data_IF_939866938714
#
_entry.id   IF_939866938714
#
_cell.length_a   1.000
_cell.length_b   1.000
_cell.length_c   1.000
_cell.angle_alpha   90.00
_cell.angle_beta   90.00
_cell.angle_gamma   90.00
#
_symmetry.space_group_name_H-M   'P 1'
#
loop_
_entity.id
_entity.type
_entity.pdbx_description
1 polymer ?
#
# COMPACT_ATOMS: atom_id res chain seq x y z
N UNK A 1 9.05 -6.62 -28.00
CA UNK A 1 9.48 -7.90 -27.31
C UNK A 1 8.57 -7.80 -25.82
N UNK A 2 7.96 -9.17 -25.87
CA UNK A 2 7.06 -9.24 -24.44
C UNK A 2 7.59 -9.12 -23.40
N UNK A 3 6.76 -8.98 -22.29
CA UNK A 3 7.19 -8.29 -21.01
C UNK A 3 7.85 -10.44 -20.44
N UNK A 4 7.79 -11.00 -20.79
CA UNK A 4 8.55 -12.33 -20.54
C UNK A 4 10.11 -12.14 -20.13
N UNK A 5 10.83 -11.84 -21.60
CA UNK A 5 11.85 -11.37 -21.43
C UNK A 5 12.58 -9.88 -21.01
N UNK A 6 11.69 -9.03 -21.05
CA UNK A 6 12.06 -7.50 -20.59
C UNK A 6 12.45 -7.16 -19.75
N UNK A 7 11.09 -7.40 -18.73
CA UNK A 7 10.71 -7.83 -17.04
C UNK A 7 10.90 -8.43 -16.74
N UNK A 8 11.90 -9.69 -16.51
CA UNK A 8 12.16 -10.65 -15.02
C UNK A 8 12.22 -9.74 -14.05
N UNK A 9 11.79 -10.48 -13.00
CA UNK A 9 12.06 -10.35 -11.21
C UNK A 9 13.19 -11.20 -10.62
N UNK A 10 13.43 -12.12 -11.30
CA UNK A 10 13.19 -13.43 -10.59
C UNK A 10 14.66 -14.44 -10.70
N UNK A 11 15.88 -12.94 -11.37
CA UNK A 11 17.14 -12.86 -12.14
C UNK A 11 17.49 -14.14 -12.84
N UNK A 12 16.33 -14.21 -13.95
CA UNK A 12 16.56 -15.04 -14.78
C UNK A 12 17.22 -14.24 -16.10
N UNK A 13 18.23 -14.31 -15.92
CA UNK A 13 19.09 -13.61 -16.65
C UNK A 13 19.29 -13.81 -17.78
N UNK A 14 19.07 -15.24 -18.58
CA UNK A 14 18.89 -15.55 -19.49
C UNK A 14 18.04 -15.10 -20.72
N UNK A 15 16.91 -14.48 -19.66
CA UNK A 15 15.83 -13.73 -20.27
C UNK A 15 15.80 -12.12 -20.96
N UNK A 16 16.91 -11.62 -19.77
CA UNK A 16 17.09 -10.31 -19.92
C UNK A 16 18.24 -10.13 -20.54
N UNK A 17 19.07 -11.04 -20.99
CA UNK A 17 20.19 -10.85 -22.22
C UNK A 17 19.69 -11.32 -23.56
N UNK A 18 18.29 -11.76 -23.81
CA UNK A 18 17.51 -11.64 -25.20
C UNK A 18 17.21 -10.11 -25.09
N UNK A 19 16.65 -9.70 -24.11
CA UNK A 19 16.12 -8.16 -24.41
C UNK A 19 17.36 -7.50 -24.53
N UNK A 20 18.19 -7.67 -23.89
CA UNK A 20 19.52 -7.15 -24.07
C UNK A 20 20.27 -6.54 -25.43
N UNK A 21 20.13 -7.99 -25.96
CA UNK A 21 20.71 -7.91 -27.27
C UNK A 21 19.89 -7.33 -28.31
N UNK A 22 18.77 -7.75 -28.17
CA UNK A 22 17.54 -6.84 -29.13
C UNK A 22 17.93 -5.25 -29.02
N UNK A 23 17.93 -4.42 -27.47
CA UNK A 23 18.07 -3.10 -27.30
C UNK A 23 19.53 -2.82 -28.04
N UNK A 24 20.26 -3.57 -27.72
CA UNK A 24 22.16 -2.99 -27.44
C UNK A 24 22.99 -3.26 -28.96
N UNK A 25 22.67 -4.87 -29.04
CA UNK A 25 22.98 -5.39 -30.18
C UNK A 25 22.27 -5.58 -31.54
N UNK A 26 21.12 -4.88 -31.70
CA UNK A 26 20.20 -5.16 -32.93
C UNK A 26 20.17 -6.48 -32.89
N UNK A 27 20.22 -7.42 -32.22
CA UNK A 27 19.79 -9.09 -32.60
C UNK A 27 18.82 -9.78 -31.96
N UNK A 28 17.90 -10.08 -32.74
CA UNK A 28 16.95 -10.93 -32.26
C UNK A 28 16.31 -11.04 -33.88
N UNK A 29 14.63 -11.86 -33.57
CA UNK A 29 14.41 -11.67 -35.00
C UNK A 29 14.06 -10.79 -35.79
N UNK A 30 13.94 -10.64 -36.73
CA UNK A 30 13.57 -9.28 -37.90
C UNK A 30 12.55 -8.90 -38.62
N UNK A 31 11.89 -7.97 -38.31
CA UNK A 31 10.87 -7.63 -39.10
C UNK A 31 10.58 -6.24 -39.52
N UNK A 32 10.27 -6.08 -40.81
CA UNK A 32 10.00 -4.86 -41.44
C UNK A 32 8.89 -4.04 -40.85
N UNK A 33 7.90 -4.68 -40.59
CA UNK A 33 6.09 -3.92 -39.87
C UNK A 33 6.44 -4.59 -38.31
N UNK A 34 5.99 -4.06 -36.94
CA UNK A 34 5.88 -4.33 -35.88
C UNK A 34 4.12 -4.86 -35.84
N UNK A 35 3.19 -4.74 -36.40
CA UNK A 35 1.91 -5.31 -36.54
C UNK A 35 1.89 -6.70 -37.05
N UNK A 36 2.69 -6.95 -38.11
CA UNK A 36 2.91 -7.97 -38.86
C UNK A 36 3.43 -9.40 -37.82
N UNK A 37 4.71 -8.35 -37.54
CA UNK A 37 5.73 -9.63 -36.62
C UNK A 37 4.48 -9.69 -35.17
N UNK A 38 3.55 -9.39 -35.12
CA UNK A 38 2.61 -9.90 -34.00
C UNK A 38 1.86 -10.60 -34.34
N UNK A 39 1.29 -10.16 -35.84
CA UNK A 39 0.15 -11.43 -36.71
C UNK A 39 1.03 -13.00 -36.35
N UNK A 40 2.42 -12.59 -36.85
CA UNK A 40 3.17 -13.84 -37.01
C UNK A 40 3.11 -14.66 -35.78
N UNK A 41 3.67 -13.90 -34.65
CA UNK A 41 3.75 -14.29 -33.27
C UNK A 41 2.46 -15.23 -32.70
N UNK A 42 1.53 -14.32 -33.33
CA UNK A 42 0.00 -15.37 -32.62
C UNK A 42 -0.45 -16.13 -33.59
N UNK A 43 0.07 -16.33 -34.87
CA UNK A 43 -0.55 -17.44 -35.76
C UNK A 43 0.50 -18.31 -35.16
N UNK A 44 1.74 -18.71 -34.28
CA UNK A 44 2.22 -19.82 -33.77
C UNK A 44 2.04 -20.01 -32.57
N UNK A 45 0.91 -19.39 -32.27
CA UNK A 45 0.37 -19.21 -30.36
C UNK A 45 1.29 -18.74 -29.13
N UNK A 46 2.11 -17.73 -29.73
CA UNK A 46 3.04 -17.20 -29.13
C UNK A 46 2.60 -15.58 -28.63
N UNK A 47 1.99 -15.50 -27.84
CA UNK A 47 1.07 -14.45 -27.00
C UNK A 47 2.12 -13.00 -26.61
N UNK A 48 1.44 -11.86 -26.24
CA UNK A 48 1.68 -10.77 -25.89
C UNK A 48 2.75 -10.79 -24.69
N UNK A 49 2.77 -12.03 -23.87
CA UNK A 49 3.89 -11.75 -22.72
C UNK A 49 4.92 -12.02 -23.32
N UNK A 50 4.96 -13.01 -24.29
CA UNK A 50 5.69 -14.00 -24.53
C UNK A 50 6.77 -14.12 -25.98
N UNK A 51 6.02 -13.18 -26.84
CA UNK A 51 6.41 -12.41 -28.01
C UNK A 51 8.05 -12.27 -27.98
N UNK A 52 8.96 -13.23 -29.09
CA UNK A 52 10.49 -12.94 -28.36
C UNK A 52 10.56 -11.46 -28.86
N UNK A 53 11.75 -11.28 -28.53
CA UNK A 53 12.51 -10.09 -28.61
C UNK A 53 13.01 -10.00 -30.54
N UNK A 54 12.27 -9.02 -30.95
CA UNK A 54 11.82 -8.56 -32.54
C UNK A 54 12.73 -7.04 -32.83
N UNK A 55 13.80 -7.15 -33.56
CA UNK A 55 14.55 -5.84 -34.22
C UNK A 55 13.45 -5.52 -35.40
N UNK A 56 12.97 -4.11 -35.21
CA UNK A 56 12.16 -3.68 -36.06
C UNK A 56 13.10 -3.01 -37.23
N UNK A 57 13.49 -3.60 -38.78
CA UNK A 57 14.45 -2.67 -39.57
C UNK A 57 13.82 -1.86 -40.43
N UNK A 58 14.30 -0.75 -41.18
CA UNK A 58 13.78 -0.40 -42.35
C UNK A 58 13.38 -1.36 -43.30
N UNK A 59 12.65 -1.05 -44.51
CA UNK A 59 12.79 -2.03 -45.94
C UNK A 59 14.12 -3.01 -46.05
N UNK A 60 15.03 -1.86 -46.40
CA UNK A 60 16.61 -2.89 -46.90
C UNK A 60 17.06 -3.13 -45.82
N UNK A 61 16.70 -3.15 -44.85
CA UNK A 61 17.62 -4.65 -43.45
C UNK A 61 18.53 -3.80 -42.91
N UNK A 62 18.90 -2.11 -42.95
CA UNK A 62 20.03 -1.99 -42.52
C UNK A 62 19.78 -1.30 -41.06
N UNK A 63 19.07 -0.17 -40.84
CA UNK A 63 18.65 0.73 -39.89
C UNK A 63 18.11 -0.52 -38.62
N UNK A 64 18.78 -0.77 -37.94
CA UNK A 64 18.60 -1.15 -37.00
C UNK A 64 18.77 0.24 -35.55
N UNK A 65 17.64 0.88 -34.88
CA UNK A 65 17.65 1.83 -33.68
C UNK A 65 18.02 1.00 -32.86
N UNK A 66 19.30 1.20 -32.53
CA UNK A 66 20.30 0.55 -31.36
C UNK A 66 20.69 1.42 -29.97
N UNK A 67 20.08 1.50 -28.94
CA UNK A 67 20.85 2.21 -28.15
C UNK A 67 22.37 2.24 -28.03
N UNK A 68 22.80 3.60 -28.26
CA UNK A 68 24.50 3.56 -28.42
C UNK A 68 24.98 4.40 -27.39
N UNK A 69 25.83 5.56 -27.16
CA UNK A 69 26.98 6.29 -26.32
C UNK A 69 26.23 7.45 -26.60
N UNK A 70 25.57 7.86 -25.64
CA UNK A 70 25.15 9.49 -25.81
C UNK A 70 23.79 9.63 -25.69
N UNK A 71 23.31 8.11 -26.44
CA UNK A 71 21.77 8.40 -25.84
C UNK A 71 21.09 8.47 -24.82
N UNK A 72 19.62 8.92 -24.56
CA UNK A 72 19.04 8.81 -23.35
C UNK A 72 17.71 8.12 -23.88
N UNK A 73 17.87 7.32 -22.49
CA UNK A 73 16.75 6.30 -22.35
C UNK A 73 15.65 6.29 -20.70
N UNK A 74 14.87 6.62 -20.80
CA UNK A 74 13.67 7.35 -20.53
C UNK A 74 12.88 5.49 -20.03
N UNK A 75 13.31 5.12 -18.99
CA UNK A 75 12.23 3.67 -18.63
C UNK A 75 11.20 4.52 -17.50
N UNK A 76 9.66 4.14 -18.09
CA UNK A 76 8.99 4.84 -17.88
C UNK A 76 8.35 3.92 -16.87
N UNK A 77 8.40 2.24 -16.09
CA UNK A 77 7.16 2.09 -15.74
C UNK A 77 7.56 2.47 -14.05
N UNK A 78 6.63 3.11 -13.49
CA UNK A 78 6.57 3.41 -12.27
C UNK A 78 6.67 2.31 -11.24
N UNK A 79 6.40 1.16 -11.61
CA UNK A 79 6.94 0.02 -10.49
C UNK A 79 8.03 -0.62 -10.36
N UNK A 80 8.68 -0.69 -9.40
CA UNK A 80 10.15 -0.99 -9.32
C UNK A 80 10.87 -2.77 -9.72
N UNK A 81 10.05 -3.44 -9.55
CA UNK A 81 10.36 -5.08 -9.18
C UNK A 81 10.34 -5.18 -10.20
N UNK A 82 10.04 -5.22 -11.27
CA UNK A 82 10.80 -5.67 -12.82
C UNK A 82 11.28 -4.41 -13.76
N UNK A 83 11.37 -3.84 -13.16
CA UNK A 83 12.39 -2.54 -13.94
C UNK A 83 13.62 -2.71 -13.70
N UNK A 84 13.74 -2.99 -11.93
CA UNK A 84 15.32 -3.51 -11.46
C UNK A 84 16.25 -3.70 -12.64
N UNK A 85 16.06 -5.15 -13.06
CA UNK A 85 17.20 -5.96 -13.57
C UNK A 85 17.66 -5.67 -15.34
N UNK A 86 16.92 -4.88 -15.49
CA UNK A 86 17.41 -4.15 -17.13
C UNK A 86 18.13 -3.18 -16.80
N UNK A 87 17.56 -2.27 -15.65
CA UNK A 87 18.33 -1.20 -14.77
C UNK A 87 19.97 -0.95 -14.82
N UNK A 88 19.56 -2.47 -13.82
CA UNK A 88 21.29 -2.95 -13.64
C UNK A 88 21.92 -2.92 -15.07
N UNK A 89 21.42 -4.07 -15.69
CA UNK A 89 22.19 -4.31 -16.72
C UNK A 89 22.44 -3.15 -17.44
N UNK A 90 21.68 -1.72 -17.59
CA UNK A 90 22.65 -1.00 -18.25
C UNK A 90 23.25 0.49 -17.01
N UNK A 91 23.44 0.34 -16.57
CA UNK A 91 24.05 1.35 -15.10
C UNK A 91 24.90 0.59 -13.97
N UNK A 92 24.62 -0.54 -13.41
CA UNK A 92 25.08 -1.69 -12.47
C UNK A 92 26.91 -1.90 -13.31
N UNK A 93 28.27 -1.26 -12.38
CA UNK A 93 29.12 -1.40 -13.20
C UNK A 93 29.90 -2.95 -12.87
N UNK A 94 29.49 -3.35 -11.53
CA UNK A 94 29.49 -4.76 -11.18
C UNK A 94 28.61 -5.86 -11.95
N UNK A 95 27.72 -5.39 -12.93
CA UNK A 95 26.72 -6.44 -12.70
C UNK A 95 27.32 -7.60 -13.40
N UNK A 96 26.97 -8.92 -13.06
CA UNK A 96 27.19 -10.15 -13.51
C UNK A 96 26.33 -11.33 -13.98
N UNK A 97 25.45 -10.75 -14.24
CA UNK A 97 24.13 -11.46 -14.36
C UNK A 97 24.23 -11.91 -16.15
N UNK A 98 24.73 -11.31 -16.86
CA UNK A 98 25.51 -12.14 -18.41
C UNK A 98 26.70 -11.30 -18.90
N UNK A 99 27.48 -11.63 -19.93
CA UNK A 99 28.25 -10.85 -20.53
C UNK A 99 27.29 -9.84 -21.12
N UNK A 100 27.91 -8.38 -21.30
CA UNK A 100 28.07 -7.03 -21.75
C UNK A 100 29.34 -6.57 -22.23
N UNK A 101 29.69 -7.75 -23.58
CA UNK A 101 30.77 -6.64 -24.11
C UNK A 101 30.74 -5.47 -24.95
N UNK A 102 29.21 -4.82 -24.94
CA UNK A 102 29.05 -3.51 -25.16
C UNK A 102 28.51 -2.83 -24.11
N UNK A 103 28.80 -2.21 -23.75
CA UNK A 103 27.46 -1.12 -22.66
C UNK A 103 27.49 -0.08 -23.11
N UNK A 104 26.02 0.56 -23.66
CA UNK A 104 26.34 2.07 -23.93
C UNK A 104 26.58 3.12 -22.68
N UNK A 105 26.95 4.16 -23.02
CA UNK A 105 26.94 5.26 -21.68
C UNK A 105 25.76 6.17 -22.06
N UNK A 106 24.72 5.70 -21.18
CA UNK A 106 23.48 6.45 -21.62
C UNK A 106 23.29 7.53 -20.29
N UNK A 107 22.07 8.53 -21.19
CA UNK A 107 21.52 9.32 -19.98
C UNK A 107 20.05 8.84 -19.67
N UNK A 108 20.24 8.34 -18.34
CA UNK A 108 19.33 6.88 -18.20
C UNK A 108 18.26 7.43 -17.08
N UNK A 109 16.97 7.88 -17.21
CA UNK A 109 15.83 8.33 -16.17
C UNK A 109 15.10 7.46 -15.92
N UNK A 110 14.99 7.53 -14.60
CA UNK A 110 13.61 6.23 -14.45
C UNK A 110 12.22 7.09 -13.91
N UNK A 111 11.23 6.46 -14.19
CA UNK A 111 10.20 6.97 -14.06
C UNK A 111 10.08 7.26 -12.32
N UNK A 112 10.19 6.21 -11.41
CA UNK A 112 10.49 5.86 -10.28
C UNK A 112 11.13 5.58 -9.30
N UNK A 113 11.31 5.66 -8.16
CA UNK A 113 12.86 5.00 -7.69
C UNK A 113 12.83 3.48 -7.82
N UNK A 114 13.74 2.77 -8.65
CA UNK A 114 13.50 1.53 -8.73
C UNK A 114 14.60 0.72 -7.86
N UNK A 115 16.34 1.24 -7.34
CA UNK A 115 16.66 0.66 -6.17
C UNK A 115 17.26 1.69 -5.30
N UNK A 116 16.80 1.71 -3.95
CA UNK A 116 17.08 2.36 -3.02
C UNK A 116 18.63 2.42 -3.02
N UNK A 117 19.67 1.44 -3.45
CA UNK A 117 20.60 1.30 -3.29
C UNK A 117 21.63 2.30 -4.08
N UNK A 118 20.60 2.63 -5.58
CA UNK A 118 21.77 3.30 -6.65
C UNK A 118 21.25 4.89 -6.89
N UNK A 119 22.31 5.69 -6.72
CA UNK A 119 21.59 7.05 -6.98
C UNK A 119 20.91 7.39 -8.58
N UNK A 120 19.66 7.07 -8.65
CA UNK A 120 19.45 7.53 -10.03
C UNK A 120 18.80 8.52 -10.64
N UNK A 121 18.49 8.81 -11.55
CA UNK A 121 18.12 9.90 -11.67
C UNK A 121 16.54 9.94 -12.05
N UNK A 122 15.43 9.89 -11.01
CA UNK A 122 14.00 9.53 -10.98
C UNK A 122 13.37 11.31 -11.55
N UNK A 123 12.28 10.66 -12.32
CA UNK A 123 11.21 11.61 -12.24
C UNK A 123 10.10 12.26 -11.49
N UNK A 124 10.04 11.04 -10.51
CA UNK A 124 8.63 11.21 -9.61
C UNK A 124 9.96 10.69 -8.16
N UNK A 125 9.85 11.43 -7.68
CA UNK A 125 10.65 10.71 -5.89
C UNK A 125 9.72 10.34 -5.42
N UNK A 126 10.50 9.57 -4.29
CA UNK A 126 9.52 8.96 -3.31
C UNK A 126 9.33 10.34 -2.26
N UNK A 127 7.93 10.78 -1.70
CA UNK A 127 7.38 11.83 -0.92
C UNK A 127 7.51 10.76 0.18
N UNK A 128 8.98 11.54 1.12
CA UNK A 128 8.63 11.29 3.02
C UNK A 128 7.36 12.52 2.98
N UNK A 129 6.61 12.27 3.88
CA UNK A 129 5.52 12.87 4.40
C UNK A 129 6.26 13.50 5.60
N UNK A 130 6.18 14.89 5.97
CA UNK A 130 6.37 15.52 7.60
C UNK A 130 5.04 15.55 7.94
N UNK A 131 5.29 16.24 9.50
CA UNK A 131 4.65 16.24 10.59
C UNK A 131 3.37 15.28 10.25
N UNK A 132 3.26 13.95 10.13
CA UNK A 132 2.32 12.88 10.35
C UNK A 132 1.64 13.36 11.96
N UNK A 133 0.60 12.91 12.00
CA UNK A 133 0.20 12.32 13.57
C UNK A 133 1.32 11.45 14.38
N UNK A 134 1.78 10.85 14.10
CA UNK A 134 3.35 10.45 14.89
C UNK A 134 4.17 11.35 15.07
N UNK A 135 4.90 11.96 14.00
CA UNK A 135 5.73 13.28 14.38
C UNK A 135 5.15 14.18 15.47
N UNK A 136 3.99 14.55 15.61
CA UNK A 136 3.17 15.28 16.22
C UNK A 136 2.94 14.59 17.82
N UNK A 137 2.91 13.33 17.61
CA UNK A 137 2.76 13.23 19.05
C UNK A 137 3.96 13.14 19.96
N UNK A 138 4.97 12.80 18.72
CA UNK A 138 6.24 12.48 19.39
C UNK A 138 6.67 13.78 20.15
N UNK A 139 6.45 14.82 19.18
CA UNK A 139 7.19 16.34 19.22
C UNK A 139 6.45 17.23 20.34
N UNK A 140 4.96 16.59 20.94
CA UNK A 140 4.37 16.82 22.01
C UNK A 140 4.60 16.19 23.55
N UNK A 141 5.09 14.47 22.97
CA UNK A 141 5.40 14.05 24.52
C UNK A 141 3.67 12.99 24.65
N UNK A 142 3.00 12.80 23.73
CA UNK A 142 1.93 12.28 23.24
C UNK A 142 1.76 10.58 23.51
N UNK A 143 2.06 10.29 25.06
CA UNK A 143 2.18 8.62 25.16
C UNK A 143 0.70 8.36 24.70
N UNK A 144 1.05 6.94 23.62
CA UNK A 144 0.22 6.41 22.52
C UNK A 144 0.71 4.64 22.85
N UNK A 145 -0.81 4.28 22.32
CA UNK A 145 -0.67 2.75 22.24
C UNK A 145 -1.12 2.51 20.83
N UNK A 146 -0.21 1.73 19.79
CA UNK A 146 -0.77 0.59 18.70
C UNK A 146 -1.17 -0.89 19.39
N UNK A 147 -2.08 -0.83 18.83
CA UNK A 147 -2.42 -2.64 18.61
C UNK A 147 -3.34 -2.87 18.24
N UNK A 148 -3.26 -4.05 17.51
CA UNK A 148 -3.42 -5.00 16.70
C UNK A 148 -3.15 -6.37 16.38
N UNK A 149 -3.92 -7.47 15.47
CA UNK A 149 -3.49 -8.46 15.42
C UNK A 149 -2.53 -8.75 14.41
N UNK A 150 -1.76 -9.79 14.31
CA UNK A 150 -0.64 -9.90 13.01
C UNK A 150 -1.18 -9.51 12.28
N UNK A 151 -2.10 -9.32 11.43
CA UNK A 151 -2.70 -9.35 9.80
C UNK A 151 -2.54 -7.53 9.47
N UNK A 152 -2.98 -6.57 10.84
CA UNK A 152 -3.28 -5.11 11.10
C UNK A 152 -2.02 -4.40 11.37
N UNK A 153 -0.98 -5.29 12.56
CA UNK A 153 -0.36 -4.97 13.20
C UNK A 153 0.53 -3.72 12.65
N UNK A 154 1.22 -4.11 11.38
CA UNK A 154 1.67 -3.04 9.91
C UNK A 154 1.19 -1.88 10.09
N UNK A 155 0.13 -1.98 9.74
CA UNK A 155 -1.09 -0.94 9.60
C UNK A 155 -1.14 0.15 10.99
N UNK A 156 -1.10 -0.11 11.85
CA UNK A 156 -1.34 0.71 13.13
C UNK A 156 0.23 1.29 13.25
N UNK A 157 1.19 0.67 13.24
CA UNK A 157 2.73 0.98 12.92
C UNK A 157 3.26 1.33 12.23
N UNK A 158 3.64 0.79 10.79
CA UNK A 158 4.65 1.13 10.26
C UNK A 158 4.23 1.96 9.02
N UNK A 159 2.73 1.51 8.38
CA UNK A 159 1.75 2.38 7.39
C UNK A 159 1.62 3.59 8.31
N UNK A 160 0.94 3.96 9.58
CA UNK A 160 0.71 4.53 10.15
C UNK A 160 1.57 6.14 10.48
N UNK A 161 3.07 5.32 10.48
CA UNK A 161 4.12 6.40 10.79
C UNK A 161 4.69 6.42 9.60
N UNK A 162 4.28 6.62 8.63
CA UNK A 162 4.63 6.97 6.96
C UNK A 162 5.68 6.27 6.83
N UNK A 163 5.65 4.72 6.79
CA UNK A 163 6.52 3.54 6.27
C UNK A 163 7.95 3.85 7.49
N UNK A 164 7.73 4.00 8.52
CA UNK A 164 8.71 4.12 9.44
C UNK A 164 8.86 2.29 10.33
N UNK A 165 9.42 1.96 10.48
CA UNK A 165 9.67 0.65 11.51
C UNK A 165 9.75 0.94 12.64
N UNK A 166 10.77 1.82 13.16
CA UNK A 166 11.21 2.01 14.57
C UNK A 166 10.33 2.89 15.25
N UNK A 167 9.49 2.59 16.53
CA UNK A 167 8.47 3.27 17.33
C UNK A 167 8.77 4.56 17.74
N UNK A 168 8.36 5.75 17.35
CA UNK A 168 8.77 7.32 18.18
C UNK A 168 8.71 7.17 19.92
N UNK A 169 9.22 8.50 19.67
CA UNK A 169 9.52 8.37 21.42
C UNK A 169 7.92 8.55 22.21
N UNK A 170 7.58 7.39 22.97
CA UNK A 170 6.19 7.59 23.74
C UNK A 170 5.20 6.94 23.19
N UNK A 171 5.05 6.39 22.16
CA UNK A 171 4.41 5.08 21.16
C UNK A 171 5.14 3.80 21.73
N UNK A 172 4.19 3.01 22.39
CA UNK A 172 4.01 1.88 23.05
C UNK A 172 3.40 0.97 21.80
N UNK A 173 3.76 -0.03 21.61
CA UNK A 173 3.29 -0.94 20.82
C UNK A 173 2.93 -2.31 21.51
N UNK A 174 1.92 -3.13 21.57
CA UNK A 174 1.44 -4.20 21.66
C UNK A 174 0.96 -5.20 20.41
N UNK A 175 1.35 -6.52 20.12
CA UNK A 175 0.81 -7.25 18.82
C UNK A 175 0.08 -8.52 19.42
N UNK A 176 -0.64 -8.27 19.04
CA UNK A 176 -1.63 -10.21 19.09
C UNK A 176 -1.88 -11.32 18.09
N UNK A 177 -0.63 -12.22 18.00
CA UNK A 177 -0.93 -13.33 17.30
C UNK A 177 -2.08 -13.55 16.51
N UNK A 178 -2.45 -12.91 15.26
CA UNK A 178 -3.38 -13.75 14.45
C UNK A 178 -3.70 -15.59 14.43
N UNK A 179 -5.23 -15.75 14.65
CA UNK A 179 -5.39 -17.07 14.94
C UNK A 179 -4.64 -18.23 13.47
N UNK A 180 -4.19 -19.41 13.64
CA UNK A 180 -3.39 -20.32 12.62
C UNK A 180 -4.70 -20.85 12.26
N UNK A 181 -5.58 -20.24 11.64
CA UNK A 181 -6.42 -20.94 10.55
C UNK A 181 -5.90 -20.81 8.74
N UNK A 182 -6.58 -21.37 7.90
CA UNK A 182 -6.22 -21.31 6.75
C UNK A 182 -6.93 -20.28 6.34
N UNK A 183 -8.43 -19.65 6.18
CA UNK A 183 -8.72 -19.09 6.06
C UNK A 183 -9.51 -18.54 7.33
N UNK A 184 -9.61 -17.12 7.30
CA UNK A 184 -10.20 -16.88 8.40
C UNK A 184 -12.21 -16.93 8.92
N UNK A 185 -12.60 -16.60 7.55
CA UNK A 185 -13.97 -17.64 7.81
C UNK A 185 -13.54 -18.94 8.78
N UNK A 186 -13.41 -19.47 9.34
CA UNK A 186 -12.96 -20.70 10.10
C UNK A 186 -13.38 -20.32 11.46
N UNK A 187 -12.66 -18.67 12.18
CA UNK A 187 -12.90 -18.39 13.13
C UNK A 187 -13.18 -16.80 12.60
N UNK A 188 -14.34 -16.73 12.64
CA UNK A 188 -14.96 -14.94 12.52
C UNK A 188 -14.04 -14.15 13.42
N UNK A 189 -14.34 -14.14 14.43
CA UNK A 189 -13.84 -13.59 15.66
C UNK A 189 -12.48 -13.23 15.86
N UNK A 190 -11.64 -13.95 15.07
CA UNK A 190 -10.13 -13.77 14.94
C UNK A 190 -9.36 -13.41 15.80
N UNK A 191 -8.28 -12.71 16.55
CA UNK A 191 -8.53 -12.57 17.48
C UNK A 191 -8.45 -10.86 18.17
N UNK A 192 -9.86 -10.46 17.89
CA UNK A 192 -10.19 -9.04 18.11
C UNK A 192 -10.34 -9.13 19.70
N UNK A 193 -11.02 -10.22 20.52
CA UNK A 193 -10.76 -9.87 21.43
C UNK A 193 -9.92 -9.96 22.77
N UNK A 194 -8.83 -10.85 22.22
CA UNK A 194 -7.72 -10.66 23.01
C UNK A 194 -6.97 -8.88 22.64
N UNK A 195 -7.69 -8.15 21.25
CA UNK A 195 -7.04 -6.87 21.19
C UNK A 195 -7.72 -5.91 21.74
N UNK A 196 -9.39 -6.32 21.88
CA UNK A 196 -9.86 -5.60 22.85
C UNK A 196 -9.85 -5.66 24.27
N UNK A 197 -8.85 -6.64 25.13
CA UNK A 197 -8.70 -6.41 26.35
C UNK A 197 -7.41 -5.95 26.78
N UNK A 198 -6.36 -5.30 25.36
CA UNK A 198 -5.23 -4.73 25.42
C UNK A 198 -6.19 -3.23 25.58
N UNK A 199 -7.09 -2.77 24.45
CA UNK A 199 -7.61 -2.18 24.73
C UNK A 199 -8.46 -1.37 26.00
N UNK A 200 -9.01 -2.49 26.71
CA UNK A 200 -9.49 -2.29 27.63
C UNK A 200 -8.35 -2.41 28.94
N UNK A 201 -7.22 -2.93 29.18
CA UNK A 201 -6.45 -2.55 29.94
C UNK A 201 -5.94 -1.22 30.08
N UNK A 202 -5.40 -0.74 28.88
CA UNK A 202 -4.81 0.55 28.72
C UNK A 202 -5.56 2.23 29.32
N UNK A 203 -6.97 1.82 28.73
CA UNK A 203 -8.13 2.26 28.94
C UNK A 203 -8.13 2.62 30.51
N UNK A 204 -8.21 1.47 31.37
CA UNK A 204 -8.09 1.71 32.45
C UNK A 204 -6.58 1.96 33.53
N UNK A 205 -5.77 1.69 32.53
CA UNK A 205 -4.45 1.78 33.16
C UNK A 205 -3.98 3.75 33.40
N UNK A 206 -4.92 4.14 32.35
CA UNK A 206 -4.68 5.81 32.08
C UNK A 206 -2.93 6.29 31.97
N UNK A 207 -2.33 5.46 31.30
CA UNK A 207 -0.75 5.93 30.99
C UNK A 207 -1.03 6.70 29.58
N UNK A 208 -1.21 5.72 28.85
CA UNK A 208 -1.73 6.46 27.37
C UNK A 208 -2.57 7.48 27.19
N UNK A 209 -2.43 8.51 26.44
CA UNK A 209 -3.37 9.59 26.17
C UNK A 209 -4.05 9.08 24.64
N UNK A 210 -3.94 8.68 24.05
CA UNK A 210 -4.34 7.86 22.84
C UNK A 210 -4.05 6.43 22.69
N UNK A 211 -5.19 5.32 22.17
CA UNK A 211 -4.91 4.18 22.08
C UNK A 211 -5.48 4.58 20.59
N UNK A 212 -4.52 3.92 19.24
CA UNK A 212 -4.63 3.43 18.33
C UNK A 212 -4.97 2.06 18.24
N UNK A 213 -5.84 1.39 17.90
CA UNK A 213 -6.29 0.12 17.39
C UNK A 213 -7.14 -0.20 16.46
N UNK A 214 -6.51 -1.19 15.23
CA UNK A 214 -7.71 -1.63 14.39
C UNK A 214 -7.92 -3.41 14.90
N UNK A 215 -8.81 -3.16 14.25
CA UNK A 215 -9.79 -4.92 14.21
C UNK A 215 -10.02 -5.34 12.95
N UNK A 216 -9.10 -6.33 12.73
CA UNK A 216 -9.13 -7.01 11.36
C UNK A 216 -9.66 -7.88 10.65
N UNK A 217 -10.97 -8.31 11.73
CA UNK A 217 -12.14 -8.65 11.59
C UNK A 217 -12.99 -8.32 10.18
N UNK A 218 -13.46 -7.96 9.72
CA UNK A 218 -14.21 -7.22 9.00
C UNK A 218 -13.46 -7.44 7.58
N UNK A 219 -12.75 -6.91 7.32
CA UNK A 219 -11.76 -7.29 5.91
C UNK A 219 -11.45 -8.25 5.72
N UNK A 220 -10.72 -9.14 6.73
CA UNK A 220 -9.71 -10.48 6.27
C UNK A 220 -10.76 -11.51 6.30
N UNK A 221 -12.19 -11.32 7.15
CA UNK A 221 -13.22 -12.29 7.01
C UNK A 221 -14.37 -11.79 5.48
N UNK A 222 -13.75 -10.34 5.08
CA UNK A 222 -14.65 -9.98 4.34
C UNK A 222 -14.28 -11.05 2.83
N UNK A 223 -12.68 -10.94 2.86
CA UNK A 223 -11.84 -11.30 1.71
C UNK A 223 -12.20 -12.66 1.13
N UNK A 224 -12.83 -13.54 2.36
CA UNK A 224 -13.36 -15.13 1.66
C UNK A 224 -14.55 -15.48 0.87
N UNK A 225 -15.35 -13.73 1.43
CA UNK A 225 -16.38 -14.63 0.22
C UNK A 225 -17.92 -14.76 0.84
N UNK A 226 -17.27 -15.61 2.61
CA UNK A 226 -18.15 -16.14 3.42
C UNK A 226 -19.26 -14.97 3.93
N UNK A 227 -20.21 -14.75 3.78
CA UNK A 227 -21.35 -14.12 4.15
C UNK A 227 -21.82 -14.59 5.64
N UNK A 228 -21.84 -15.36 5.77
CA UNK A 228 -22.14 -16.13 7.11
C UNK A 228 -21.09 -15.71 8.72
N UNK A 229 -19.66 -15.77 7.56
CA UNK A 229 -18.30 -15.58 8.61
C UNK A 229 -18.33 -14.40 8.85
N UNK A 230 -18.64 -13.28 7.60
CA UNK A 230 -18.67 -11.99 7.74
C UNK A 230 -19.16 -11.19 8.74
N UNK A 231 -20.69 -11.73 8.44
CA UNK A 231 -21.94 -11.56 9.65
C UNK A 231 -21.72 -11.93 10.81
N UNK A 232 -20.61 -12.78 11.32
CA UNK A 232 -20.12 -13.44 12.75
C UNK A 232 -19.40 -12.19 13.35
N UNK A 233 -17.96 -11.85 12.43
CA UNK A 233 -17.57 -11.57 12.24
C UNK A 233 -17.62 -9.77 12.60
N UNK A 234 -18.69 -8.98 12.13
CA UNK A 234 -19.02 -7.56 12.60
C UNK A 234 -19.93 -8.15 13.83
N UNK A 235 -20.83 -9.10 14.11
CA UNK A 235 -21.28 -9.01 15.66
C UNK A 235 -20.61 -9.25 16.81
N UNK A 236 -19.09 -9.44 16.35
CA UNK A 236 -17.74 -9.81 17.43
C UNK A 236 -17.55 -8.37 17.48
N UNK A 237 -17.24 -7.27 16.53
CA UNK A 237 -17.09 -6.27 16.39
C UNK A 237 -18.17 -5.37 17.01
N UNK A 238 -19.43 -5.57 17.13
CA UNK A 238 -20.34 -4.38 18.08
C UNK A 238 -20.07 -4.82 19.26
N UNK A 239 -20.02 -6.61 19.50
CA UNK A 239 -19.64 -7.26 20.68
C UNK A 239 -18.77 -6.46 21.57
N UNK A 240 -17.89 -6.17 21.41
CA UNK A 240 -16.56 -5.96 21.28
C UNK A 240 -16.39 -4.54 22.09
N UNK A 241 -17.34 -3.50 21.05
CA UNK A 241 -17.59 -1.89 21.16
C UNK A 241 -18.54 -1.44 22.45
N UNK A 242 -19.42 -2.32 22.10
CA UNK A 242 -20.47 -2.42 23.77
C UNK A 242 -19.68 -2.57 25.00
N UNK A 243 -18.28 -2.81 25.11
CA UNK A 243 -17.80 -3.14 26.31
C UNK A 243 -16.50 -1.76 26.37
N UNK A 244 -16.21 -1.72 25.16
CA UNK A 244 -15.27 -0.41 25.02
C UNK A 244 -15.80 0.62 25.37
N UNK A 245 -16.84 1.07 24.59
CA UNK A 245 -17.27 2.31 25.15
C UNK A 245 -17.54 2.77 26.57
N UNK A 246 -18.79 2.41 26.97
CA UNK A 246 -18.74 2.67 28.54
C UNK A 246 -16.95 2.76 29.42
N UNK A 247 -16.28 2.07 28.83
CA UNK A 247 -14.87 2.47 29.71
C UNK A 247 -14.45 3.57 29.80
N UNK A 248 -14.46 3.91 28.50
CA UNK A 248 -13.55 4.81 28.03
C UNK A 248 -14.55 6.61 28.20
N UNK A 249 -16.22 6.49 28.51
CA UNK A 249 -16.96 7.34 28.57
C UNK A 249 -16.33 7.58 30.43
N UNK A 250 -16.76 6.43 31.03
CA UNK A 250 -16.33 6.58 32.65
C UNK A 250 -14.86 7.24 32.93
N UNK A 251 -14.30 7.42 32.12
CA UNK A 251 -12.88 7.86 32.28
C UNK A 251 -12.71 9.33 31.62
N UNK A 252 -14.24 9.82 31.11
CA UNK A 252 -14.31 11.21 30.56
C UNK A 252 -13.17 11.49 29.15
N UNK A 253 -12.81 9.74 28.53
CA UNK A 253 -12.02 10.21 27.07
C UNK A 253 -13.42 10.25 25.87
N UNK A 254 -12.38 10.53 24.79
CA UNK A 254 -13.52 10.25 23.84
C UNK A 254 -13.15 9.08 22.62
N UNK A 255 -14.21 8.86 21.68
CA UNK A 255 -13.77 7.46 20.81
C UNK A 255 -13.84 8.13 19.21
N UNK A 256 -12.85 8.10 18.79
CA UNK A 256 -13.56 7.88 17.38
C UNK A 256 -13.51 6.60 16.32
N UNK A 257 -14.51 6.15 16.08
CA UNK A 257 -15.07 5.18 15.35
C UNK A 257 -14.94 5.12 13.90
N UNK A 258 -14.66 4.55 13.03
CA UNK A 258 -14.12 4.92 11.58
C UNK A 258 -13.59 3.52 11.25
N UNK A 259 -13.29 3.52 9.67
CA UNK A 259 -12.64 2.42 8.76
C UNK A 259 -11.70 2.91 7.89
N UNK A 260 -10.58 2.29 7.92
CA UNK A 260 -9.67 2.68 6.25
C UNK A 260 -10.30 2.26 4.89
N UNK A 261 -11.23 1.91 5.25
CA UNK A 261 -11.88 1.08 3.93
C UNK A 261 -12.82 0.34 3.99
N UNK A 262 -13.88 -0.04 2.92
CA UNK A 262 -14.79 -0.81 2.80
C UNK A 262 -14.39 -2.52 2.39
N UNK A 263 -14.79 -3.20 2.97
CA UNK A 263 -14.81 -4.95 2.26
C UNK A 263 -16.80 -5.29 2.44
N UNK A 264 -16.70 -5.95 3.74
CA UNK A 264 -17.65 -7.33 4.00
C UNK A 264 -19.37 -6.39 3.99
N UNK A 265 -19.33 -4.80 3.71
CA UNK A 265 -20.35 -4.29 3.54
C UNK A 265 -21.12 -4.48 2.14
N UNK A 266 -20.16 -4.68 1.27
CA UNK A 266 -20.86 -5.29 -0.33
C UNK A 266 -20.26 -6.22 -0.66
N UNK A 267 -20.26 -8.05 -0.07
CA UNK A 267 -19.91 -8.95 -0.50
C UNK A 267 -21.03 -9.97 -1.71
N UNK A 268 -21.83 -9.41 -2.54
CA UNK A 268 -22.06 -10.22 -3.76
C UNK A 268 -22.93 -8.81 -4.20
N UNK A 269 -22.43 -9.14 -5.77
CA UNK A 269 -22.77 -7.92 -6.91
C UNK A 269 -24.25 -8.55 -7.05
N UNK A 270 -24.69 -7.12 -7.77
CA UNK A 270 -26.08 -7.14 -8.26
C UNK A 270 -26.31 -8.20 -9.38
N UNK A 271 -25.93 -8.78 -9.66
CA UNK A 271 -25.23 -10.16 -10.53
C UNK A 271 -25.35 -11.61 -9.75
N UNK A 272 -25.34 -11.60 -8.47
CA UNK A 272 -25.46 -12.23 -7.51
C UNK A 272 -23.96 -13.44 -7.63
N UNK A 273 -23.21 -12.67 -7.98
CA UNK A 273 -21.29 -13.22 -7.99
C UNK A 273 -20.78 -12.48 -6.30
N UNK A 274 -20.09 -13.24 -5.89
CA UNK A 274 -19.15 -13.42 -4.73
C UNK A 274 -18.11 -12.59 -4.62
N UNK A 275 -18.22 -11.20 -4.10
CA UNK A 275 -17.39 -10.53 -4.16
C UNK A 275 -16.09 -9.85 -2.86
N UNK A 276 -15.05 -10.08 -2.86
CA UNK A 276 -13.76 -10.85 -2.24
C UNK A 276 -12.88 -8.99 -2.01
N UNK A 277 -13.44 -8.50 -2.85
CA UNK A 277 -12.21 -7.32 -2.62
C UNK A 277 -13.13 -5.68 -2.17
N UNK A 278 -11.85 -4.89 -1.67
CA UNK A 278 -12.67 -3.74 -1.30
C UNK A 278 -13.43 -3.26 -2.07
N UNK A 279 -14.66 -2.48 -1.34
CA UNK A 279 -15.87 -0.99 -1.88
C UNK A 279 -15.00 -0.28 -1.94
N UNK A 280 -15.67 0.96 -3.06
CA UNK A 280 -15.95 2.53 -3.15
C UNK A 280 -16.38 2.77 -2.12
N UNK A 281 -17.55 2.40 -1.11
CA UNK A 281 -18.36 2.92 -0.21
C UNK A 281 -17.71 3.68 0.48
N UNK A 282 -18.05 4.38 1.08
CA UNK A 282 -17.67 5.81 2.55
C UNK A 282 -17.58 5.20 3.72
N UNK A 283 -16.77 5.35 4.24
CA UNK A 283 -16.18 4.77 5.92
C UNK A 283 -16.83 5.53 6.52
N UNK A 284 -17.86 4.80 7.87
CA UNK A 284 -18.15 5.33 8.99
C UNK A 284 -17.26 6.45 9.79
N UNK A 285 -18.38 7.45 10.22
CA UNK A 285 -16.88 8.43 11.39
C UNK A 285 -17.81 8.54 12.36
N UNK A 286 -17.65 7.93 13.47
CA UNK A 286 -18.42 8.50 14.39
C UNK A 286 -17.26 9.13 15.64
N UNK A 287 -17.70 9.82 16.81
CA UNK A 287 -17.20 10.57 17.57
C UNK A 287 -18.24 10.32 18.74
N UNK A 288 -17.83 9.83 19.90
CA UNK A 288 -18.12 9.19 20.85
C UNK A 288 -17.78 9.84 22.40
N UNK A 289 -18.68 10.49 23.10
CA UNK A 289 -17.40 11.36 24.25
C UNK A 289 -19.23 11.58 24.82
N UNK A 290 -18.70 12.46 26.20
CA UNK A 290 -20.11 12.52 26.97
C UNK A 290 -20.36 13.76 26.70
N UNK A 291 -19.58 14.70 26.22
CA UNK A 291 -19.57 16.46 25.72
C UNK A 291 -20.42 16.53 24.03
N UNK A 292 -20.64 14.94 23.70
CA UNK A 292 -20.97 15.29 22.57
C UNK A 292 -23.04 14.76 22.66
N UNK A 293 -23.42 13.88 23.41
CA UNK A 293 -24.24 13.21 24.00
C UNK A 293 -25.56 14.13 23.58
N UNK A 294 -26.46 13.65 22.96
CA UNK A 294 -27.57 14.79 22.47
C UNK A 294 -27.19 15.50 21.05
N UNK A 295 -26.16 15.87 20.79
CA UNK A 295 -25.54 17.15 20.02
C UNK A 295 -24.90 16.52 18.68
N UNK A 296 -25.40 17.38 17.63
CA UNK A 296 -24.53 17.10 16.43
C UNK A 296 -23.28 17.64 16.38
N UNK A 297 -21.98 17.06 16.32
CA UNK A 297 -20.95 17.22 16.83
C UNK A 297 -20.30 17.22 15.25
N UNK A 298 -20.27 16.33 14.14
CA UNK A 298 -19.81 16.85 13.25
C UNK A 298 -20.11 17.57 12.16
N UNK A 299 -19.45 18.56 11.36
CA UNK A 299 -19.61 19.45 10.90
C UNK A 299 -20.07 18.80 9.29
N UNK A 300 -20.97 19.75 8.48
CA UNK A 300 -21.59 19.40 7.17
C UNK A 300 -20.43 19.52 6.46
N UNK A 301 -21.10 18.63 5.02
CA UNK A 301 -19.79 18.37 4.26
C UNK A 301 -19.49 17.53 3.88
N UNK A 302 -18.07 17.39 2.47
CA UNK A 302 -17.62 16.47 2.09
C UNK A 302 -16.11 16.28 3.39
N UNK A 303 -15.76 15.02 3.67
CA UNK A 303 -14.76 14.76 4.31
C UNK A 303 -13.91 13.38 3.89
N UNK A 304 -12.79 13.38 4.13
CA UNK A 304 -12.24 11.89 3.85
C UNK A 304 -11.04 11.27 4.77
N UNK A 305 -10.24 10.65 4.56
CA UNK A 305 -9.53 9.85 5.88
C UNK A 305 -8.44 11.20 6.36
N UNK A 306 -7.79 11.77 5.59
CA UNK A 306 -6.83 12.90 5.63
C UNK A 306 -7.51 13.49 6.71
N UNK A 307 -8.56 14.05 7.00
CA UNK A 307 -9.58 15.03 8.31
C UNK A 307 -9.38 14.25 9.40
N UNK A 308 -9.22 13.13 9.97
CA UNK A 308 -8.97 12.16 10.91
C UNK A 308 -7.87 12.84 11.37
N UNK A 309 -6.70 12.56 11.44
CA UNK A 309 -5.62 13.16 12.07
C UNK A 309 -5.54 14.82 12.49
N UNK A 310 -6.34 15.57 11.90
CA UNK A 310 -6.99 17.00 11.88
C UNK A 310 -7.90 16.78 13.28
N UNK A 311 -8.37 15.86 13.19
CA UNK A 311 -9.81 15.79 14.03
C UNK A 311 -9.29 15.74 15.51
N UNK A 312 -8.26 14.42 15.61
CA UNK A 312 -7.92 14.11 16.83
C UNK A 312 -6.98 15.01 17.07
N UNK A 313 -6.28 15.77 16.63
CA UNK A 313 -5.25 16.91 17.55
C UNK A 313 -5.93 17.89 18.02
N UNK A 314 -7.29 18.40 17.11
CA UNK A 314 -8.52 19.20 17.65
C UNK A 314 -8.80 18.79 19.29
N UNK A 315 -9.36 17.62 19.11
CA UNK A 315 -9.69 16.91 20.40
C UNK A 315 -8.38 16.98 21.97
N UNK A 316 -7.13 16.74 21.00
CA UNK A 316 -5.68 16.77 22.08
C UNK A 316 -5.58 18.39 22.35
N UNK A 317 -6.42 19.20 21.87
CA UNK A 317 -5.86 20.86 21.82
C UNK A 317 -4.55 21.44 21.33
N UNK A 318 -3.93 20.59 20.59
CA UNK A 318 -2.75 20.67 19.82
C UNK A 318 -3.17 21.35 18.34
N UNK A 319 -2.26 22.41 17.73
CA UNK A 319 -2.10 23.02 17.09
C UNK A 319 -1.90 22.14 15.16
N UNK A 320 -2.88 21.96 14.26
CA UNK A 320 -2.74 21.62 13.42
C UNK A 320 -1.53 21.57 12.77
N UNK A 321 -0.42 21.15 11.92
CA UNK A 321 0.20 21.48 11.29
C UNK A 321 0.17 22.20 9.93
N UNK A 322 0.89 22.94 9.27
CA UNK A 322 0.62 23.57 7.66
C UNK A 322 0.56 22.31 6.63
N UNK A 323 1.57 21.23 6.84
CA UNK A 323 1.13 19.88 5.87
C UNK A 323 0.05 19.47 6.42
N UNK A 324 -0.54 18.89 6.97
CA UNK A 324 -2.10 18.58 6.96
C UNK A 324 -2.79 19.69 6.25
N UNK A 325 -3.15 19.22 5.11
CA UNK A 325 -4.03 19.54 4.19
C UNK A 325 -5.65 19.44 5.05
N UNK A 326 -5.63 18.54 5.46
CA UNK A 326 -7.40 17.87 5.73
C UNK A 326 -7.76 18.46 7.06
N UNK A 327 -9.07 19.08 7.28
CA UNK A 327 -9.90 19.58 8.56
C UNK A 327 -10.17 19.21 9.14
N UNK A 328 -10.34 19.85 10.46
CA UNK A 328 -11.27 18.52 11.64
C UNK A 328 -12.83 18.49 11.35
N UNK A 329 -13.13 17.30 11.49
CA UNK A 329 -14.72 16.96 10.89
C UNK A 329 -15.67 17.80 12.23
N UNK A 330 -15.65 17.81 13.56
CA UNK A 330 -15.91 18.45 14.53
C UNK A 330 -15.98 19.74 14.43
N UNK A 331 -17.79 20.07 14.49
CA UNK A 331 -18.47 21.00 14.05
C UNK A 331 -18.09 22.43 15.92
N UNK A 332 -16.80 22.61 15.49
CA UNK A 332 -16.96 24.45 16.64
C UNK A 332 -16.30 23.46 17.91
N UNK A 333 -15.72 23.13 18.26
CA UNK A 333 -15.25 22.99 19.73
C UNK A 333 -15.78 24.45 21.00
#
# INVERSE_FOLDING_TARGET
CGRYWAMDRDKRWERVERAWKMLVHGAGEEASDPVEALRASYAEGVTDEFVTPTVITDGDGLSKATVRDGDAVFFWNFRADRARELTWAFLQDGFDGFPRPIRPRVDYLCMTEYDESMDLPVLFRAETHRSILADVFAAHGIRNLRTAETEKYAHVTYFFNGGREEPYPGEDRELVPSPKVATYDQQPEMSAPQVADIVLRAVRGGEHQVVVVNFANGDMVGHTGDLEAATAAFKTLDGLLAMIVPEVLERDGVILITADHGNCEEMISPEGRVLTNHSLNPVPFLVVGKEYEGRKSLADGEFGLKDIAPTMLELLGLPRPEEMSGRSIISGS
#
